data_IF_728654074000
#
_entry.id   IF_728654074000
#
_cell.length_a   1.000
_cell.length_b   1.000
_cell.length_c   1.000
_cell.angle_alpha   90.00
_cell.angle_beta   90.00
_cell.angle_gamma   90.00
#
_symmetry.space_group_name_H-M   'P 1'
#
loop_
_entity.id
_entity.type
_entity.pdbx_description
1 polymer ?
#
# COMPACT_ATOMS: atom_id res chain seq x y z
N UNK A 1 -8.98 -40.89 8.28
CA UNK A 1 -10.51 -41.12 8.12
C UNK A 1 -11.03 -40.32 9.08
N UNK A 2 -11.48 -38.76 9.01
CA UNK A 2 -11.91 -38.31 9.81
C UNK A 2 -13.55 -38.70 10.40
N UNK A 3 -13.50 -38.77 11.84
CA UNK A 3 -15.09 -39.37 12.36
C UNK A 3 -15.92 -38.21 11.97
N UNK A 4 -17.44 -37.85 11.68
CA UNK A 4 -18.25 -37.18 11.34
C UNK A 4 -18.46 -36.26 12.61
N UNK A 5 -18.08 -35.41 13.28
CA UNK A 5 -18.33 -35.03 13.99
C UNK A 5 -20.15 -34.69 14.22
N UNK A 6 -20.35 -35.23 15.46
CA UNK A 6 -21.79 -34.86 15.91
C UNK A 6 -22.21 -33.58 16.38
N UNK A 7 -23.26 -33.40 15.51
CA UNK A 7 -23.89 -31.33 15.96
C UNK A 7 -24.02 -31.28 17.45
N UNK A 8 -24.04 -32.33 18.74
CA UNK A 8 -24.46 -32.45 19.92
C UNK A 8 -23.00 -32.19 20.40
N UNK A 9 -21.88 -32.94 19.99
CA UNK A 9 -20.78 -32.67 20.23
C UNK A 9 -19.89 -31.50 20.02
N UNK A 10 -20.16 -30.50 19.12
CA UNK A 10 -20.15 -29.23 18.74
C UNK A 10 -20.58 -28.11 19.47
N UNK A 11 -21.71 -28.56 20.29
CA UNK A 11 -22.11 -27.09 21.41
C UNK A 11 -20.69 -27.40 22.33
N UNK A 12 -20.63 -29.75 22.61
CA UNK A 12 -19.67 -29.49 23.97
C UNK A 12 -18.39 -28.61 24.14
N UNK A 13 -17.79 -28.47 22.65
CA UNK A 13 -16.31 -28.16 22.04
C UNK A 13 -16.64 -26.63 22.16
N UNK A 14 -17.50 -26.46 22.08
CA UNK A 14 -18.10 -25.22 22.06
C UNK A 14 -18.14 -24.62 23.41
N UNK A 15 -18.57 -25.32 24.35
CA UNK A 15 -18.75 -25.35 25.70
C UNK A 15 -20.14 -24.35 26.28
N UNK A 16 -21.03 -24.46 25.12
CA UNK A 16 -22.56 -23.97 25.00
C UNK A 16 -23.47 -25.03 25.39
N UNK A 17 -25.06 -24.13 25.54
CA UNK A 17 -25.69 -24.96 25.64
C UNK A 17 -26.46 -25.62 24.41
N UNK A 18 -26.53 -27.07 24.74
CA UNK A 18 -27.50 -27.62 23.39
C UNK A 18 -28.65 -27.07 22.85
N UNK A 19 -28.68 -26.18 22.15
CA UNK A 19 -29.57 -25.30 21.39
C UNK A 19 -29.23 -23.80 21.67
N UNK A 20 -28.41 -23.41 22.17
CA UNK A 20 -27.71 -21.68 21.72
C UNK A 20 -27.26 -21.26 20.49
N UNK A 21 -28.40 -20.10 20.61
CA UNK A 21 -28.56 -18.96 19.69
C UNK A 21 -27.77 -18.95 18.95
N UNK A 22 -27.69 -18.55 17.71
CA UNK A 22 -26.36 -17.60 16.60
C UNK A 22 -25.49 -17.01 17.70
N UNK A 23 -26.00 -16.42 18.19
CA UNK A 23 -25.37 -15.23 18.62
C UNK A 23 -24.12 -15.46 19.92
N UNK A 24 -24.73 -16.71 20.33
CA UNK A 24 -24.18 -17.22 22.17
C UNK A 24 -22.91 -18.34 21.18
N UNK A 25 -23.23 -18.84 20.08
CA UNK A 25 -22.53 -19.64 19.65
C UNK A 25 -20.97 -18.96 18.80
N UNK A 26 -21.40 -17.90 18.27
CA UNK A 26 -20.48 -16.77 17.87
C UNK A 26 -19.66 -16.18 18.98
N UNK A 27 -20.18 -15.98 19.74
CA UNK A 27 -19.33 -15.49 21.29
C UNK A 27 -18.75 -16.37 21.84
N UNK A 28 -19.28 -17.40 21.71
CA UNK A 28 -17.92 -18.93 22.58
C UNK A 28 -16.98 -19.29 21.66
N UNK A 29 -17.25 -19.56 20.43
CA UNK A 29 -16.45 -19.24 19.30
C UNK A 29 -14.87 -18.09 19.55
N UNK A 30 -15.29 -17.21 19.35
CA UNK A 30 -14.58 -15.69 19.69
C UNK A 30 -13.11 -15.81 20.78
N UNK A 31 -14.06 -16.31 21.97
CA UNK A 31 -13.75 -16.10 23.41
C UNK A 31 -12.35 -17.69 23.60
N UNK A 32 -13.35 -18.94 22.77
CA UNK A 32 -11.97 -19.69 22.50
C UNK A 32 -10.70 -19.37 21.79
N UNK A 33 -11.02 -18.87 20.56
CA UNK A 33 -10.21 -18.72 18.94
C UNK A 33 -9.32 -17.72 19.85
N UNK A 34 -9.34 -16.62 21.02
CA UNK A 34 -8.27 -15.70 21.75
C UNK A 34 -7.88 -16.23 22.54
N UNK A 35 -8.20 -17.37 23.78
CA UNK A 35 -7.84 -18.47 24.14
C UNK A 35 -6.37 -19.38 23.68
N UNK A 36 -7.21 -19.81 22.35
CA UNK A 36 -6.31 -20.97 22.27
C UNK A 36 -5.46 -20.38 20.48
N UNK A 37 -5.31 -19.52 20.92
CA UNK A 37 -4.43 -18.64 19.11
C UNK A 37 -3.34 -18.97 19.33
N UNK A 38 -2.47 -19.34 18.14
CA UNK A 38 -1.12 -19.60 18.35
C UNK A 38 -0.26 -18.83 19.16
N UNK A 39 -0.32 -17.27 18.76
CA UNK A 39 0.48 -16.23 19.05
C UNK A 39 0.32 -16.43 20.40
N UNK A 40 -0.55 -16.83 20.96
CA UNK A 40 -1.03 -16.45 22.91
C UNK A 40 -0.76 -17.95 23.43
N UNK A 41 -1.31 -19.23 23.00
CA UNK A 41 -1.05 -20.25 23.68
C UNK A 41 0.22 -21.40 23.54
N UNK A 42 1.24 -20.96 22.32
CA UNK A 42 2.02 -21.80 21.79
C UNK A 42 1.51 -22.94 20.76
N UNK A 43 2.21 -24.03 20.85
CA UNK A 43 1.54 -25.31 19.83
C UNK A 43 0.94 -26.15 20.27
N UNK A 44 0.66 -25.99 22.10
CA UNK A 44 0.10 -27.20 22.78
C UNK A 44 -1.80 -26.64 22.57
N UNK A 45 -1.88 -25.13 21.92
CA UNK A 45 -3.40 -24.40 21.87
C UNK A 45 -3.81 -24.93 20.54
N UNK A 46 -3.07 -25.11 19.44
CA UNK A 46 -3.33 -25.42 18.02
C UNK A 46 -4.72 -27.05 17.66
N UNK A 47 -4.18 -28.04 18.57
CA UNK A 47 -5.66 -29.16 18.17
C UNK A 47 -7.19 -28.64 18.92
N UNK A 48 -6.71 -27.62 20.00
CA UNK A 48 -8.39 -27.27 20.58
C UNK A 48 -8.64 -25.78 19.49
N UNK A 49 -7.68 -25.37 19.24
CA UNK A 49 -7.92 -24.41 18.12
C UNK A 49 -8.97 -25.12 16.93
N UNK A 50 -8.27 -26.23 16.53
CA UNK A 50 -8.89 -26.77 15.03
C UNK A 50 -10.41 -27.51 15.61
N UNK A 51 -10.28 -28.05 16.83
CA UNK A 51 -11.45 -28.43 17.36
C UNK A 51 -12.87 -27.67 17.43
N UNK A 52 -12.39 -26.27 17.96
CA UNK A 52 -13.32 -25.01 18.36
C UNK A 52 -13.35 -24.40 16.55
N UNK A 53 -12.38 -24.48 15.49
CA UNK A 53 -13.08 -23.86 14.37
C UNK A 53 -13.83 -24.92 13.46
N UNK A 54 -13.62 -26.60 13.45
CA UNK A 54 -14.37 -27.53 13.19
C UNK A 54 -15.95 -27.50 13.65
N UNK A 55 -15.86 -27.16 14.60
CA UNK A 55 -17.32 -27.01 15.40
C UNK A 55 -18.15 -26.17 15.20
N UNK A 56 -17.44 -25.23 15.35
CA UNK A 56 -18.22 -23.43 14.71
C UNK A 56 -18.31 -23.80 13.34
N UNK A 57 -17.85 -24.40 12.51
CA UNK A 57 -18.41 -24.60 11.05
C UNK A 57 -19.52 -25.22 10.80
N UNK A 58 -19.31 -26.24 11.62
CA UNK A 58 -20.78 -27.06 11.55
C UNK A 58 -21.98 -26.76 11.67
N UNK A 59 -21.95 -25.92 12.72
CA UNK A 59 -23.11 -24.93 14.08
C UNK A 59 -23.53 -23.93 12.96
N UNK A 60 -22.65 -23.58 11.98
CA UNK A 60 -22.70 -22.27 11.22
C UNK A 60 -23.73 -22.42 10.32
N UNK A 61 -23.44 -23.76 9.49
CA UNK A 61 -23.59 -24.25 8.42
C UNK A 61 -25.33 -25.12 9.10
N UNK A 62 -25.90 -25.31 9.74
CA UNK A 62 -26.40 -26.16 10.26
C UNK A 62 -28.26 -25.28 10.17
N UNK A 63 -29.18 -26.11 9.74
CA UNK A 63 -30.54 -25.61 9.77
C UNK A 63 -30.71 -25.72 11.30
N UNK A 64 -31.64 -24.73 11.69
CA UNK A 64 -32.70 -24.87 13.03
C UNK A 64 -33.39 -25.86 13.29
N UNK A 65 -33.77 -26.91 11.76
CA UNK A 65 -34.20 -28.19 12.12
C UNK A 65 -33.42 -29.40 12.04
N UNK A 66 -32.07 -29.19 11.50
CA UNK A 66 -31.36 -29.92 11.90
C UNK A 66 -30.44 -29.82 13.63
N UNK A 67 -30.66 -29.07 13.90
CA UNK A 67 -30.23 -28.83 15.41
C UNK A 67 -31.25 -29.25 16.32
N UNK A 68 -32.81 -29.04 15.63
CA UNK A 68 -33.44 -29.35 16.65
C UNK A 68 -33.76 -30.93 16.49
N UNK A 69 -33.57 -31.75 15.14
CA UNK A 69 -33.20 -33.18 15.13
C UNK A 69 -32.05 -34.15 16.00
N UNK A 70 -31.18 -33.73 15.92
CA UNK A 70 -29.83 -34.01 16.35
C UNK A 70 -29.88 -33.67 18.12
N UNK A 71 -30.74 -32.54 18.49
CA UNK A 71 -30.77 -32.33 20.30
C UNK A 71 -31.93 -33.61 20.47
N UNK A 72 -32.84 -34.03 19.62
CA UNK A 72 -34.53 -34.99 20.04
C UNK A 72 -33.82 -36.38 19.77
N UNK A 73 -32.78 -36.57 18.97
CA UNK A 73 -32.44 -38.06 18.82
C UNK A 73 -30.77 -38.72 20.12
N UNK A 74 -30.44 -36.64 20.61
CA UNK A 74 -29.33 -37.17 21.87
C UNK A 74 -30.55 -37.28 23.15
N UNK A 75 -31.88 -36.52 23.18
CA UNK A 75 -32.98 -36.88 24.06
C UNK A 75 -33.64 -38.22 24.35
N UNK A 76 -33.98 -38.33 22.95
CA UNK A 76 -34.87 -39.89 22.23
C UNK A 76 -34.49 -41.15 23.32
N UNK A 77 -34.26 -40.98 24.32
CA UNK A 77 -34.25 -42.76 24.81
C UNK A 77 -34.67 -42.47 26.11
N UNK A 78 -35.65 -42.09 26.07
CA UNK A 78 -37.39 -42.44 26.65
C UNK A 78 -38.16 -41.69 26.60
N UNK A 79 -39.47 -42.63 26.56
CA UNK A 79 -41.00 -42.51 26.36
C UNK A 79 -41.24 -41.77 25.41
N UNK A 80 -41.89 -42.60 24.02
CA UNK A 80 -42.98 -42.95 23.40
C UNK A 80 -44.32 -42.08 23.31
N UNK A 81 -44.60 -42.00 22.63
CA UNK A 81 -46.30 -41.01 21.41
C UNK A 81 -46.79 -42.13 22.04
N UNK A 82 -48.57 -41.14 22.53
CA UNK A 82 -49.45 -42.33 22.08
C UNK A 82 -50.91 -40.81 21.73
N UNK A 83 -51.68 -40.95 20.93
CA UNK A 83 -52.72 -40.46 20.09
C UNK A 83 -53.85 -39.10 20.81
N UNK A 84 -53.92 -38.54 20.24
CA UNK A 84 -55.51 -37.75 19.68
C UNK A 84 -56.69 -39.32 20.49
N UNK A 85 -57.74 -38.30 20.63
CA UNK A 85 -58.70 -36.99 20.88
C UNK A 85 -60.03 -36.94 21.22
N UNK A 86 -61.15 -36.10 20.34
CA UNK A 86 -61.89 -36.15 21.01
C UNK A 86 -62.41 -34.61 21.52
N UNK A 87 -62.64 -33.95 20.28
CA UNK A 87 -64.16 -33.96 19.74
C UNK A 87 -65.31 -32.48 20.30
N UNK A 88 -65.51 -31.28 19.86
CA UNK A 88 -66.79 -30.92 20.29
C UNK A 88 -66.92 -29.50 19.60
N UNK A 89 -67.58 -29.25 18.53
CA UNK A 89 -67.86 -28.60 17.57
C UNK A 89 -68.62 -27.09 18.51
N UNK A 90 -68.48 -25.91 17.55
CA UNK A 90 -69.22 -25.16 16.93
C UNK A 90 -68.54 -23.89 16.52
N UNK A 91 -68.57 -23.59 15.30
CA UNK A 91 -68.96 -22.31 14.67
C UNK A 91 -70.03 -20.88 15.09
N UNK A 92 -70.05 -20.06 15.32
CA UNK A 92 -69.79 -19.06 14.16
C UNK A 92 -70.02 -17.14 14.64
N UNK A 93 -69.20 -16.39 14.55
CA UNK A 93 -69.62 -14.63 14.16
C UNK A 93 -68.92 -14.40 15.56
N UNK A 94 -68.44 -13.15 15.28
CA UNK A 94 -68.60 -11.88 13.91
C UNK A 94 -68.09 -11.00 14.41
N UNK A 95 -67.29 -10.05 14.29
CA UNK A 95 -67.28 -8.42 14.78
C UNK A 95 -66.76 -8.09 16.38
N UNK A 96 -65.52 -7.67 16.71
CA UNK A 96 -64.99 -6.53 16.86
C UNK A 96 -63.59 -6.33 17.03
N UNK A 97 -63.32 -5.79 16.23
CA UNK A 97 -61.54 -5.04 16.05
C UNK A 97 -61.31 -4.39 17.20
N UNK A 98 -60.74 -5.25 18.19
CA UNK A 98 -60.14 -4.79 19.35
C UNK A 98 -58.69 -4.04 18.83
N UNK A 99 -58.48 -2.50 18.65
CA UNK A 99 -57.31 -2.27 18.74
C UNK A 99 -56.31 -2.46 20.01
N UNK A 100 -55.72 -3.62 20.13
CA UNK A 100 -54.87 -4.16 21.15
C UNK A 100 -53.65 -3.49 20.65
N UNK A 101 -52.95 -2.38 21.19
CA UNK A 101 -51.87 -1.81 21.46
C UNK A 101 -50.54 -2.69 22.11
N UNK A 102 -49.72 -3.39 21.20
CA UNK A 102 -48.58 -3.97 22.17
C UNK A 102 -48.21 -3.89 23.58
N UNK A 103 -48.17 -5.28 24.01
CA UNK A 103 -47.67 -5.15 25.37
C UNK A 103 -46.49 -4.57 26.05
N UNK A 104 -46.38 -3.46 26.62
CA UNK A 104 -45.72 -2.83 27.29
C UNK A 104 -44.57 -3.09 27.64
N UNK A 105 -44.10 -4.58 28.22
CA UNK A 105 -43.12 -5.43 28.13
C UNK A 105 -41.76 -5.65 26.92
N UNK A 106 -42.26 -5.89 25.96
CA UNK A 106 -41.23 -5.37 24.81
C UNK A 106 -40.22 -4.55 24.62
N UNK A 107 -40.98 -3.10 25.01
CA UNK A 107 -40.94 -1.79 24.69
C UNK A 107 -39.85 -1.61 26.44
N UNK A 108 -40.02 -2.18 27.10
CA UNK A 108 -38.91 -2.46 28.42
C UNK A 108 -37.44 -2.97 27.90
N UNK A 109 -37.87 -4.03 27.36
CA UNK A 109 -36.52 -5.16 27.11
C UNK A 109 -35.79 -4.83 26.27
N UNK A 110 -36.31 -3.81 24.85
CA UNK A 110 -35.73 -3.05 23.99
C UNK A 110 -34.68 -1.76 24.45
N UNK A 111 -35.33 -1.25 25.07
CA UNK A 111 -34.70 -0.05 25.95
C UNK A 111 -33.90 -0.30 26.98
N UNK A 112 -33.96 -1.46 27.57
CA UNK A 112 -32.87 -1.84 28.41
C UNK A 112 -31.78 -2.47 27.59
N UNK A 113 -31.80 -3.04 26.15
CA UNK A 113 -30.91 -3.71 25.47
C UNK A 113 -30.43 -2.75 25.06
N UNK A 114 -31.01 -1.49 24.35
CA UNK A 114 -30.25 -0.18 23.45
C UNK A 114 -29.46 0.51 24.34
N UNK A 115 -30.00 0.70 25.94
CA UNK A 115 -28.98 0.79 27.17
C UNK A 115 -27.90 0.29 27.70
N UNK A 116 -27.86 -0.62 27.52
CA UNK A 116 -26.50 -1.75 27.22
C UNK A 116 -25.77 -1.97 26.13
N UNK A 117 -26.38 -1.75 25.08
CA UNK A 117 -25.32 -1.59 23.94
C UNK A 117 -25.03 -0.47 24.08
N UNK A 118 -25.77 1.05 24.54
CA UNK A 118 -25.34 2.17 24.36
C UNK A 118 -23.83 2.29 25.71
N UNK A 119 -24.10 1.37 26.94
CA UNK A 119 -23.05 1.59 27.84
C UNK A 119 -21.75 0.42 27.28
N UNK A 120 -22.32 -0.25 26.65
CA UNK A 120 -20.81 -1.44 26.02
C UNK A 120 -19.87 -0.79 24.88
N UNK A 121 -21.28 0.07 23.61
CA UNK A 121 -20.42 1.05 23.12
C UNK A 121 -19.14 2.41 23.74
N UNK A 122 -20.12 2.89 24.62
CA UNK A 122 -18.91 3.85 25.40
C UNK A 122 -17.96 2.98 26.26
N UNK A 123 -18.22 2.14 27.03
CA UNK A 123 -17.49 0.75 27.19
C UNK A 123 -16.05 0.73 26.59
N UNK A 124 -16.79 0.50 25.32
CA UNK A 124 -15.49 0.29 23.68
C UNK A 124 -15.05 1.23 23.81
N UNK A 125 -15.35 2.76 23.47
CA UNK A 125 -14.82 3.79 23.00
C UNK A 125 -13.58 4.09 23.90
N UNK A 126 -14.25 3.98 25.09
CA UNK A 126 -13.28 4.59 26.55
C UNK A 126 -12.17 3.45 26.69
N UNK A 127 -12.70 2.35 26.29
CA UNK A 127 -11.30 1.32 26.31
C UNK A 127 -10.27 1.98 25.44
N UNK A 128 -11.07 2.01 24.04
CA UNK A 128 -10.32 2.55 22.52
C UNK A 128 -9.17 3.57 22.76
N UNK A 129 -9.98 4.52 23.54
CA UNK A 129 -9.00 5.95 23.99
C UNK A 129 -8.04 5.78 24.49
N UNK A 130 -8.24 4.98 25.75
CA UNK A 130 -7.17 4.72 26.53
C UNK A 130 -6.34 3.80 25.79
N UNK A 131 -6.57 3.13 24.92
CA UNK A 131 -5.41 2.20 24.48
C UNK A 131 -4.52 3.26 23.63
N UNK A 132 -5.23 3.92 22.77
CA UNK A 132 -4.35 4.93 22.09
C UNK A 132 -3.46 5.75 23.00
N UNK A 133 -4.08 6.12 23.76
CA UNK A 133 -3.34 7.35 25.10
C UNK A 133 -2.14 6.53 25.08
N UNK A 134 -1.83 5.21 25.85
CA UNK A 134 -1.33 4.55 26.80
C UNK A 134 0.10 4.29 25.28
N UNK A 135 -0.32 3.45 24.27
CA UNK A 135 0.45 4.05 22.64
C UNK A 135 0.68 5.16 22.56
N UNK A 136 0.01 5.87 23.10
CA UNK A 136 0.96 7.68 22.74
C UNK A 136 2.13 7.83 23.94
N UNK A 137 1.84 7.68 25.20
CA UNK A 137 2.89 7.93 26.37
C UNK A 137 3.67 6.65 25.81
N UNK A 138 3.62 5.08 25.46
CA UNK A 138 4.70 4.29 25.34
C UNK A 138 5.50 4.72 24.21
N UNK A 139 5.33 5.20 22.86
CA UNK A 139 5.86 5.72 21.89
C UNK A 139 6.58 7.59 22.49
N UNK A 140 5.95 7.85 23.31
CA UNK A 140 6.29 9.69 24.02
C UNK A 140 7.85 8.50 24.65
N UNK A 141 7.53 8.16 26.03
CA UNK A 141 8.80 7.67 26.70
C UNK A 141 10.06 6.78 25.65
N UNK A 142 9.66 6.11 24.18
CA UNK A 142 10.37 5.60 24.02
C UNK A 142 11.27 6.58 23.17
N UNK A 143 10.77 7.80 22.78
CA UNK A 143 11.66 8.85 22.34
C UNK A 143 12.19 10.13 23.11
N UNK A 144 11.73 9.70 24.55
CA UNK A 144 12.48 10.31 25.65
C UNK A 144 13.97 9.76 25.97
N UNK A 145 13.18 7.87 25.69
CA UNK A 145 14.85 6.76 25.94
C UNK A 145 16.02 6.97 25.16
N UNK A 146 15.23 7.36 23.85
CA UNK A 146 16.30 7.69 22.44
C UNK A 146 16.82 9.28 22.54
N UNK A 147 16.02 9.73 23.05
CA UNK A 147 16.92 11.35 23.26
C UNK A 147 18.07 11.13 23.70
N UNK A 148 19.03 11.24 23.30
CA UNK A 148 20.75 11.52 23.89
C UNK A 148 21.62 10.10 23.80
N UNK A 149 20.79 9.47 23.24
CA UNK A 149 22.17 8.11 22.75
C UNK A 149 22.43 8.71 21.64
N UNK A 150 23.65 9.03 20.88
CA UNK A 150 24.14 8.88 19.44
C UNK A 150 23.78 7.81 18.80
N UNK A 151 22.82 7.94 17.54
CA UNK A 151 22.38 6.90 17.18
C UNK A 151 24.00 6.20 16.08
N UNK A 152 23.95 4.64 16.85
CA UNK A 152 24.95 4.29 16.32
C UNK A 152 25.06 3.65 14.29
N UNK A 153 25.70 3.60 13.72
CA UNK A 153 25.81 3.95 12.52
C UNK A 153 24.85 2.02 12.32
N UNK A 154 24.98 1.33 13.02
CA UNK A 154 24.40 0.47 12.86
C UNK A 154 22.71 0.45 12.06
N UNK A 155 22.34 1.21 13.11
CA UNK A 155 21.04 1.33 13.52
C UNK A 155 20.30 2.13 12.29
N UNK A 156 20.97 3.02 11.66
CA UNK A 156 20.76 4.45 10.71
C UNK A 156 20.71 3.25 9.58
N UNK A 157 21.84 2.52 9.29
CA UNK A 157 21.70 1.71 8.23
C UNK A 157 20.78 0.70 7.75
N UNK A 158 20.32 -0.07 8.69
CA UNK A 158 19.27 -0.64 8.96
C UNK A 158 17.92 -0.07 8.49
N UNK A 159 17.50 1.48 8.86
CA UNK A 159 16.72 2.00 8.57
C UNK A 159 16.36 2.74 7.38
N UNK A 160 17.80 3.09 6.87
CA UNK A 160 18.06 3.58 5.65
C UNK A 160 17.58 2.20 4.09
N UNK A 161 17.71 1.17 4.98
CA UNK A 161 17.29 -0.36 4.32
C UNK A 161 15.84 -0.75 4.35
N UNK A 162 15.32 -0.47 5.56
CA UNK A 162 14.01 -0.69 5.49
C UNK A 162 12.88 -0.28 4.45
N UNK A 163 11.94 -1.27 4.28
CA UNK A 163 11.28 -1.20 3.52
C UNK A 163 10.54 -0.46 3.84
N UNK A 164 9.51 0.92 4.39
CA UNK A 164 9.08 1.81 4.73
C UNK A 164 9.48 3.28 4.42
N UNK A 165 9.12 3.87 3.75
CA UNK A 165 9.56 5.01 3.36
C UNK A 165 10.09 6.30 4.42
N UNK A 166 8.96 6.00 5.43
CA UNK A 166 9.22 7.34 6.46
C UNK A 166 10.50 6.37 7.32
N UNK A 167 10.41 5.41 7.44
CA UNK A 167 12.02 5.10 8.38
C UNK A 167 13.09 5.70 7.70
N UNK A 168 13.02 5.46 6.23
CA UNK A 168 14.11 5.95 5.67
C UNK A 168 14.00 7.54 5.61
N UNK A 169 13.18 8.17 5.45
CA UNK A 169 13.18 9.86 5.55
C UNK A 169 13.75 9.93 7.12
N UNK A 170 13.46 9.58 8.17
CA UNK A 170 13.98 9.65 9.52
C UNK A 170 15.06 9.36 9.62
N UNK A 171 15.79 8.71 8.55
CA UNK A 171 17.25 8.27 8.94
C UNK A 171 18.09 9.02 8.34
N UNK A 172 17.29 9.84 6.89
CA UNK A 172 18.40 10.67 5.88
C UNK A 172 17.99 12.06 6.71
N UNK A 173 16.93 12.34 7.80
CA UNK A 173 16.84 13.68 8.34
C UNK A 173 18.19 13.55 9.29
N UNK A 174 18.43 12.14 10.08
CA UNK A 174 19.18 12.37 11.60
C UNK A 174 20.78 11.99 10.78
N UNK A 175 21.19 12.22 9.33
CA UNK A 175 22.35 12.34 8.99
C UNK A 175 22.69 14.14 8.30
N UNK A 176 21.62 15.21 8.37
CA UNK A 176 21.49 16.03 7.22
C UNK A 176 22.54 16.50 8.04
N UNK A 177 23.80 17.47 7.97
CA UNK A 177 24.76 18.30 8.43
C UNK A 177 25.81 17.39 8.93
N UNK A 178 25.75 15.91 9.15
CA UNK A 178 26.83 15.10 10.21
C UNK A 178 28.11 14.64 8.94
N UNK A 179 28.97 14.23 9.09
CA UNK A 179 30.14 13.70 8.81
C UNK A 179 29.42 11.76 8.37
N UNK A 180 29.50 11.37 7.43
CA UNK A 180 28.47 10.05 6.70
C UNK A 180 30.04 9.16 6.73
N UNK A 181 30.10 8.34 7.66
CA UNK A 181 30.62 6.69 7.79
C UNK A 181 30.96 6.39 6.47
N UNK A 182 31.66 5.72 6.21
CA UNK A 182 31.67 4.80 4.79
C UNK A 182 30.28 3.42 4.74
N UNK A 183 29.99 2.92 5.72
CA UNK A 183 28.82 2.25 5.82
C UNK A 183 27.62 2.73 5.79
N UNK A 184 27.52 3.94 6.21
CA UNK A 184 26.17 4.52 6.14
C UNK A 184 25.99 5.12 4.62
N UNK A 185 27.14 5.15 3.95
CA UNK A 185 27.27 6.17 2.53
C UNK A 185 26.81 4.73 1.78
N UNK A 186 27.14 3.59 1.92
CA UNK A 186 27.21 2.51 1.29
C UNK A 186 25.68 2.12 1.28
N UNK A 187 24.97 2.08 2.52
CA UNK A 187 23.35 2.31 2.82
C UNK A 187 23.11 2.49 1.73
N UNK A 188 23.32 4.35 1.52
CA UNK A 188 22.66 5.39 0.86
C UNK A 188 22.70 4.62 -0.60
N UNK A 189 23.70 4.44 -1.06
CA UNK A 189 23.93 3.95 -2.30
C UNK A 189 23.06 2.56 -2.97
N UNK A 190 22.96 1.76 -1.72
CA UNK A 190 21.49 0.39 -1.79
C UNK A 190 20.62 0.96 -1.85
N UNK A 191 20.12 2.45 -1.08
CA UNK A 191 18.53 2.24 -1.42
C UNK A 191 18.50 3.07 -2.44
N UNK A 192 19.27 4.12 -2.44
CA UNK A 192 18.91 4.70 -3.99
C UNK A 192 18.74 3.89 -5.66
N UNK A 193 19.93 2.49 -5.49
CA UNK A 193 19.58 1.64 -6.24
C UNK A 193 18.21 0.85 -6.53
N UNK A 194 18.07 0.52 -4.83
CA UNK A 194 16.94 -0.36 -4.88
C UNK A 194 15.16 0.28 -4.83
N UNK A 195 15.45 1.52 -4.65
CA UNK A 195 14.05 1.87 -4.47
C UNK A 195 13.79 3.12 -5.55
N UNK A 196 12.55 3.38 -5.78
CA UNK A 196 12.64 5.05 -6.24
C UNK A 196 12.55 6.02 -5.11
N UNK A 197 13.34 7.40 -5.39
CA UNK A 197 13.81 8.11 -4.37
C UNK A 197 12.47 9.04 -4.79
N UNK A 198 12.05 9.64 -3.46
CA UNK A 198 10.72 10.65 -3.83
C UNK A 198 11.37 11.88 -3.55
N UNK A 199 10.86 13.15 -4.08
CA UNK A 199 11.33 14.58 -3.99
C UNK A 199 12.30 15.08 -2.68
N UNK A 200 11.40 13.99 -1.52
CA UNK A 200 11.97 14.50 -0.07
C UNK A 200 13.36 14.16 0.17
N UNK A 201 13.43 12.91 -0.37
CA UNK A 201 14.58 11.98 -0.47
C UNK A 201 15.84 13.23 -1.01
N UNK A 202 15.54 13.19 -2.57
CA UNK A 202 16.41 14.17 -2.98
C UNK A 202 17.03 15.68 -2.54
N UNK A 203 15.59 15.98 -2.33
CA UNK A 203 16.01 17.18 -1.31
C UNK A 203 17.09 17.15 -0.64
N UNK A 204 16.92 16.32 0.52
CA UNK A 204 17.53 15.43 2.13
C UNK A 204 18.58 15.18 1.17
N UNK A 205 18.98 14.22 0.24
CA UNK A 205 20.34 14.03 -0.06
C UNK A 205 21.41 15.29 -1.02
N UNK A 206 20.33 16.51 -1.10
CA UNK A 206 21.15 17.82 -1.61
C UNK A 206 21.56 18.62 -0.48
N UNK A 207 21.35 18.21 0.89
CA UNK A 207 21.84 19.24 2.08
C UNK A 207 22.80 18.40 2.59
N UNK A 208 23.15 16.93 1.73
CA UNK A 208 24.24 16.38 2.64
C UNK A 208 25.56 16.71 2.15
N UNK A 209 26.34 16.94 3.28
CA UNK A 209 28.08 17.26 3.33
C UNK A 209 28.78 16.20 2.91
N UNK A 210 28.80 16.08 1.06
CA UNK A 210 29.01 15.04 0.29
C UNK A 210 30.62 15.77 -0.38
N UNK A 211 31.55 14.94 -0.74
CA UNK A 211 32.87 15.52 -1.94
C UNK A 211 32.36 15.36 -3.03
N UNK A 212 33.15 15.13 -4.12
CA UNK A 212 32.79 15.41 -5.37
C UNK A 212 32.51 13.78 -6.06
N UNK A 213 33.46 13.00 -5.72
CA UNK A 213 33.37 11.28 -5.97
C UNK A 213 31.88 11.05 -4.88
N UNK A 214 31.52 11.08 -3.96
CA UNK A 214 30.65 10.40 -3.52
C UNK A 214 29.54 11.41 -3.60
N UNK A 215 29.37 12.46 -4.19
CA UNK A 215 27.71 13.11 -4.92
C UNK A 215 27.78 12.18 -6.36
N UNK A 216 28.80 12.35 -7.25
CA UNK A 216 28.92 11.38 -8.08
C UNK A 216 28.54 9.75 -8.31
N UNK A 217 29.04 9.61 -7.08
CA UNK A 217 28.67 7.65 -7.15
C UNK A 217 27.20 7.91 -6.85
N UNK A 218 26.61 8.82 -5.81
CA UNK A 218 25.10 8.98 -5.19
C UNK A 218 24.12 9.30 -6.93
N UNK A 219 24.85 10.58 -7.66
CA UNK A 219 24.15 10.79 -8.79
C UNK A 219 23.70 9.76 -10.07
N UNK A 220 24.91 8.63 -9.77
CA UNK A 220 24.82 7.44 -10.64
C UNK A 220 24.17 6.71 -10.02
N UNK A 221 23.83 6.33 -9.11
CA UNK A 221 22.83 5.52 -8.46
C UNK A 221 21.66 5.70 -8.61
N UNK A 222 21.53 7.28 -8.35
CA UNK A 222 19.62 7.54 -8.68
C UNK A 222 19.57 7.44 -10.13
N UNK A 223 20.12 8.06 -10.64
CA UNK A 223 19.94 8.27 -11.75
C UNK A 223 19.92 6.92 -12.80
N UNK A 224 20.17 5.77 -12.13
CA UNK A 224 19.95 4.41 -13.16
C UNK A 224 18.23 4.45 -12.94
N UNK A 225 17.81 4.83 -12.29
CA UNK A 225 16.34 4.84 -12.34
C UNK A 225 15.58 6.26 -12.80
N UNK A 226 16.29 6.96 -13.76
CA UNK A 226 15.49 8.31 -14.35
C UNK A 226 14.25 7.63 -15.52
N UNK A 227 14.53 6.31 -16.00
CA UNK A 227 13.25 5.97 -16.99
C UNK A 227 11.97 5.73 -16.07
N UNK A 228 12.15 5.96 -14.27
CA UNK A 228 10.97 4.73 -14.15
C UNK A 228 10.38 6.16 -12.71
N UNK A 229 11.31 7.20 -12.90
CA UNK A 229 10.81 8.03 -12.03
C UNK A 229 10.22 9.01 -12.48
N UNK A 230 8.83 9.45 -11.85
CA UNK A 230 8.19 10.74 -12.00
C UNK A 230 8.99 11.87 -12.29
N UNK A 231 7.66 12.93 -13.19
CA UNK A 231 8.58 13.91 -13.99
C UNK A 231 9.13 14.77 -13.25
N UNK A 232 7.98 15.25 -11.87
CA UNK A 232 8.66 16.19 -10.94
C UNK A 232 9.74 16.05 -10.17
N UNK A 233 10.46 14.75 -9.81
CA UNK A 233 11.14 13.75 -9.15
C UNK A 233 12.64 13.80 -10.05
N UNK A 234 12.21 13.34 -11.72
CA UNK A 234 13.03 13.54 -12.57
C UNK A 234 13.94 15.37 -12.79
N UNK A 235 13.08 15.72 -12.88
CA UNK A 235 13.14 17.57 -13.03
C UNK A 235 14.43 17.75 -11.72
N UNK A 236 13.58 17.24 -10.30
CA UNK A 236 14.19 17.83 -9.05
C UNK A 236 15.83 17.21 -9.40
N UNK A 237 16.23 15.52 -9.67
CA UNK A 237 17.50 14.91 -9.79
C UNK A 237 17.90 15.77 -10.75
N UNK A 238 17.33 15.99 -12.22
CA UNK A 238 18.10 17.08 -13.29
C UNK A 238 19.00 17.89 -12.52
N UNK A 239 17.95 19.02 -11.78
CA UNK A 239 18.65 20.27 -10.87
C UNK A 239 20.00 19.97 -10.48
N UNK A 240 20.22 18.50 -9.54
CA UNK A 240 21.07 17.98 -8.66
C UNK A 240 22.37 17.70 -9.91
N UNK A 241 22.21 17.12 -11.00
CA UNK A 241 22.89 16.43 -12.21
C UNK A 241 23.70 17.70 -12.49
N UNK A 242 22.78 18.84 -13.15
CA UNK A 242 23.72 20.13 -13.77
C UNK A 242 24.51 20.56 -12.70
N UNK A 243 24.76 20.73 -10.95
CA UNK A 243 26.30 20.90 -10.50
C UNK A 243 27.24 20.02 -10.39
N UNK A 244 27.01 18.80 -11.41
CA UNK A 244 28.22 17.88 -11.20
C UNK A 244 28.97 18.19 -12.63
N UNK A 245 30.32 18.06 -12.50
CA UNK A 245 30.93 17.84 -13.66
C UNK A 245 30.80 16.84 -14.08
N UNK A 246 30.98 16.21 -15.09
CA UNK A 246 31.22 15.04 -16.42
C UNK A 246 29.98 14.84 -16.24
N UNK A 247 28.88 15.57 -16.03
CA UNK A 247 27.69 14.85 -16.56
C UNK A 247 26.43 14.11 -17.80
N UNK A 248 27.26 14.25 -18.66
CA UNK A 248 27.13 13.58 -20.00
C UNK A 248 26.70 11.77 -19.46
N UNK A 249 27.05 11.37 -19.01
CA UNK A 249 26.57 9.92 -18.89
C UNK A 249 25.42 9.62 -17.94
N UNK A 250 25.05 10.91 -17.43
CA UNK A 250 23.79 10.86 -16.65
C UNK A 250 22.59 11.13 -17.45
N UNK A 251 23.24 12.33 -18.03
CA UNK A 251 21.81 12.69 -18.94
C UNK A 251 21.60 12.07 -19.48
N UNK A 252 22.36 10.86 -20.00
CA UNK A 252 22.12 10.04 -21.03
C UNK A 252 20.78 9.02 -20.79
N UNK A 253 20.90 8.99 -18.91
CA UNK A 253 19.65 8.31 -18.90
C UNK A 253 17.98 8.99 -18.39
N UNK A 254 18.41 10.30 -18.53
CA UNK A 254 17.52 11.44 -18.22
C UNK A 254 16.50 11.16 -19.94
N UNK A 255 17.47 11.11 -20.76
CA UNK A 255 16.72 11.16 -22.17
C UNK A 255 15.97 9.74 -22.44
N UNK A 256 15.72 8.82 -21.60
CA UNK A 256 15.19 7.32 -21.23
C UNK A 256 13.84 7.79 -21.30
N UNK A 257 13.53 9.00 -19.92
CA UNK A 257 12.21 8.92 -18.97
C UNK A 257 11.46 9.37 -20.20
N UNK A 258 9.75 8.76 -19.88
CA UNK A 258 8.78 9.53 -21.17
C UNK A 258 8.52 10.44 -20.75
N UNK A 259 8.38 11.45 -19.71
CA UNK A 259 7.89 12.89 -19.78
C UNK A 259 8.95 13.16 -20.71
N UNK A 260 8.26 14.49 -21.92
CA UNK A 260 8.48 14.89 -22.92
C UNK A 260 9.65 16.12 -22.01
N UNK A 261 8.63 16.80 -20.73
CA UNK A 261 9.36 17.79 -20.19
C UNK A 261 10.61 17.19 -19.99
N UNK A 262 11.01 16.25 -19.05
CA UNK A 262 12.06 15.37 -18.50
C UNK A 262 13.02 15.54 -19.33
N UNK A 263 12.68 14.96 -20.74
CA UNK A 263 13.72 14.92 -21.99
C UNK A 263 14.27 16.47 -22.23
N UNK A 264 13.26 17.24 -22.36
CA UNK A 264 13.82 18.57 -23.15
C UNK A 264 14.45 19.45 -22.04
N UNK A 265 14.50 19.20 -20.63
CA UNK A 265 15.38 19.79 -19.35
C UNK A 265 16.63 18.83 -19.79
N UNK A 266 16.66 17.51 -19.81
CA UNK A 266 17.90 17.05 -20.14
C UNK A 266 18.59 17.61 -21.59
N UNK A 267 17.76 17.75 -22.63
CA UNK A 267 18.55 17.89 -23.63
C UNK A 267 18.99 19.86 -23.71
N UNK A 268 18.29 20.62 -23.28
CA UNK A 268 18.77 21.67 -22.98
C UNK A 268 20.30 22.17 -22.39
N UNK A 269 20.09 21.00 -21.22
CA UNK A 269 21.59 20.80 -20.41
C UNK A 269 22.42 20.06 -21.21
N UNK A 270 22.85 19.66 -21.95
CA UNK A 270 23.34 18.40 -22.91
C UNK A 270 24.73 19.50 -23.02
N UNK A 271 25.52 18.96 -23.25
CA UNK A 271 27.02 19.61 -24.26
C UNK A 271 26.52 20.03 -25.09
N UNK A 272 26.94 21.40 -25.45
CA UNK A 272 26.84 21.98 -26.97
C UNK A 272 28.06 21.24 -27.89
N UNK A 273 27.72 21.17 -28.91
CA UNK A 273 28.23 20.64 -29.95
C UNK A 273 28.21 19.25 -29.85
N UNK A 274 27.79 18.34 -29.00
CA UNK A 274 27.78 16.59 -29.09
C UNK A 274 26.40 16.15 -29.22
N UNK A 275 26.38 15.15 -29.42
CA UNK A 275 25.32 14.57 -29.58
C UNK A 275 24.92 13.13 -28.55
N UNK A 276 23.77 13.03 -28.25
CA UNK A 276 22.96 11.92 -27.95
C UNK A 276 23.88 10.33 -28.97
N UNK A 277 23.42 9.23 -28.40
CA UNK A 277 24.01 8.27 -28.97
C UNK A 277 22.80 8.00 -30.58
N UNK A 278 23.63 7.00 -31.51
CA UNK A 278 22.14 7.35 -32.47
C UNK A 278 21.09 6.61 -32.42
N UNK A 279 20.77 5.31 -30.96
CA UNK A 279 19.91 4.57 -30.86
C UNK A 279 18.90 5.81 -30.15
N UNK A 280 19.52 6.94 -28.59
CA UNK A 280 19.04 7.34 -28.64
C UNK A 280 18.02 8.63 -29.33
N UNK A 281 19.28 9.20 -30.35
CA UNK A 281 18.75 9.93 -31.31
C UNK A 281 17.45 9.34 -32.57
N UNK A 282 17.44 8.45 -32.74
CA UNK A 282 16.39 7.60 -33.55
C UNK A 282 15.33 7.75 -32.65
N UNK A 283 15.23 7.39 -31.68
CA UNK A 283 14.25 7.31 -30.44
C UNK A 283 14.09 8.52 -30.28
N UNK A 284 14.53 9.62 -30.17
CA UNK A 284 14.44 10.76 -29.96
C UNK A 284 13.31 11.23 -31.25
N UNK A 285 13.97 11.40 -32.33
CA UNK A 285 13.61 12.28 -33.51
C UNK A 285 12.50 11.52 -34.10
N UNK A 286 11.65 10.33 -33.81
CA UNK A 286 10.13 9.54 -33.94
C UNK A 286 9.31 10.32 -32.97
N UNK A 287 9.65 11.07 -31.86
CA UNK A 287 8.79 11.79 -31.54
C UNK A 287 7.82 12.99 -32.30
N UNK A 288 6.78 13.75 -31.42
CA UNK A 288 5.75 14.34 -32.56
C UNK A 288 5.69 15.65 -31.53
N UNK A 289 5.90 15.22 -30.15
CA UNK A 289 5.99 16.67 -28.97
C UNK A 289 6.96 17.53 -29.15
N UNK A 290 6.74 19.09 -29.32
CA UNK A 290 7.34 20.36 -30.07
C UNK A 290 8.54 20.21 -28.74
N UNK A 291 7.76 19.79 -27.61
CA UNK A 291 9.28 20.48 -26.17
C UNK A 291 9.77 19.78 -26.24
N UNK A 292 10.05 17.81 -27.41
CA UNK A 292 11.23 17.18 -27.43
C UNK A 292 12.08 17.93 -28.34
N UNK A 293 11.13 17.93 -29.62
CA UNK A 293 11.60 17.91 -31.11
C UNK A 293 12.57 19.27 -31.39
N UNK A 294 11.81 20.67 -30.49
CA UNK A 294 12.96 21.74 -30.61
C UNK A 294 14.01 21.71 -29.74
N UNK A 295 14.24 21.54 -29.02
CA UNK A 295 15.58 21.48 -27.89
C UNK A 295 16.56 20.52 -29.20
N UNK A 296 16.01 19.18 -29.30
CA UNK A 296 16.61 18.66 -30.08
C UNK A 296 17.62 18.95 -31.84
N UNK A 297 16.41 19.72 -32.36
CA UNK A 297 16.73 20.17 -33.35
C UNK A 297 18.06 20.85 -33.24
N UNK A 298 17.16 21.98 -32.19
CA UNK A 298 18.58 23.20 -31.63
C UNK A 298 19.95 22.61 -31.87
N UNK A 299 20.21 21.31 -30.92
CA UNK A 299 21.50 20.66 -30.80
C UNK A 299 21.99 20.23 -32.05
N UNK A 300 21.44 19.52 -32.64
CA UNK A 300 21.27 18.92 -34.16
C UNK A 300 22.32 19.33 -35.36
N UNK A 301 21.54 20.74 -34.80
CA UNK A 301 22.08 21.83 -35.81
C UNK A 301 23.60 22.70 -35.25
N UNK A 302 23.71 22.14 -33.90
CA UNK A 302 25.22 22.71 -33.29
C UNK A 302 25.98 21.82 -33.06
N UNK A 303 25.45 20.44 -33.50
CA UNK A 303 26.56 19.23 -33.28
C UNK A 303 27.12 18.80 -35.03
N UNK A 304 26.19 18.85 -35.70
CA UNK A 304 26.43 18.61 -37.17
C UNK A 304 25.19 17.62 -36.95
N UNK A 305 24.22 17.20 -38.04
CA UNK A 305 23.29 16.65 -38.50
C UNK A 305 23.65 14.73 -39.01
N UNK A 306 23.37 14.03 -38.68
CA UNK A 306 23.62 12.32 -38.68
C UNK A 306 22.59 12.73 -40.57
N UNK A 307 23.63 11.89 -41.29
CA UNK A 307 23.18 11.72 -42.88
C UNK A 307 21.49 11.06 -43.14
N UNK A 308 21.19 10.15 -42.07
CA UNK A 308 20.00 9.57 -41.57
C UNK A 308 18.55 9.56 -41.33
N UNK A 309 19.16 11.01 -40.77
CA UNK A 309 17.84 12.14 -39.90
C UNK A 309 17.26 12.72 -41.08
N UNK A 310 17.81 13.42 -42.19
CA UNK A 310 17.49 14.28 -43.15
C UNK A 310 16.09 13.83 -44.05
N UNK A 311 15.50 12.76 -43.91
CA UNK A 311 14.26 12.79 -44.89
C UNK A 311 13.22 12.93 -43.70
N UNK A 312 13.63 12.70 -42.11
CA UNK A 312 12.82 12.74 -41.20
C UNK A 312 12.82 14.16 -40.83
N UNK A 313 13.96 15.12 -40.98
CA UNK A 313 13.84 16.34 -40.44
C UNK A 313 12.88 17.25 -41.38
N UNK A 314 13.29 16.96 -43.20
CA UNK A 314 12.84 17.31 -44.08
C UNK A 314 11.10 17.05 -43.88
N UNK A 315 10.24 15.81 -43.63
CA UNK A 315 9.45 15.90 -43.59
C UNK A 315 8.78 16.88 -41.71
N UNK A 316 9.67 16.75 -41.00
CA UNK A 316 9.53 17.78 -39.97
C UNK A 316 9.15 19.26 -40.16
N UNK A 317 9.85 19.84 -41.52
CA UNK A 317 10.19 21.34 -41.89
C UNK A 317 8.33 21.78 -42.49
N UNK A 318 8.24 20.55 -43.33
CA UNK A 318 7.15 20.94 -44.25
C UNK A 318 5.49 20.57 -43.27
N UNK A 319 5.53 19.65 -42.87
CA UNK A 319 4.19 18.96 -42.09
C UNK A 319 3.82 18.73 -40.89
N UNK A 320 4.80 18.98 -39.95
CA UNK A 320 4.73 18.98 -38.18
C UNK A 320 3.58 20.05 -38.03
N UNK A 321 2.59 19.94 -37.02
CA UNK A 321 1.62 20.62 -36.45
C UNK A 321 2.29 22.27 -35.73
N UNK A 322 3.64 21.99 -35.26
CA UNK A 322 3.88 22.74 -34.31
C UNK A 322 4.82 23.80 -35.54
N UNK A 323 4.46 25.15 -35.14
CA UNK A 323 5.39 26.06 -36.36
C UNK A 323 6.70 26.31 -36.01
N UNK A 324 7.42 26.28 -34.53
CA UNK A 324 8.46 26.32 -33.77
C UNK A 324 9.70 25.12 -34.49
N UNK A 325 9.21 23.92 -34.06
CA UNK A 325 9.96 22.81 -35.26
C UNK A 325 9.72 22.54 -36.69
N UNK A 326 8.64 23.32 -37.58
CA UNK A 326 8.61 23.41 -38.59
C UNK A 326 10.19 24.45 -39.05
N UNK A 327 10.27 25.63 -38.30
CA UNK A 327 11.37 26.65 -38.24
C UNK A 327 12.57 25.90 -37.86
N UNK A 328 13.05 25.35 -36.88
CA UNK A 328 14.08 24.69 -37.09
C UNK A 328 14.12 23.70 -37.81
N UNK A 329 13.75 22.83 -37.94
CA UNK A 329 13.89 21.82 -39.30
C UNK A 329 14.21 22.73 -40.40
N UNK A 330 13.46 23.63 -40.81
CA UNK A 330 13.48 23.85 -42.07
C UNK A 330 15.17 24.88 -41.96
N UNK A 331 15.45 25.41 -40.98
CA UNK A 331 16.92 26.04 -40.68
C UNK A 331 17.53 25.49 -40.82
N UNK A 332 17.33 23.83 -40.68
CA UNK A 332 18.93 22.90 -40.85
C UNK A 332 18.27 21.97 -42.32
N UNK A 333 17.44 21.72 -42.51
CA UNK A 333 17.31 21.78 -44.20
C UNK A 333 18.44 23.08 -45.06
N UNK A 334 17.66 23.99 -44.88
CA UNK A 334 18.44 25.42 -45.78
C UNK A 334 19.88 25.31 -45.53
N UNK A 335 20.42 24.87 -44.54
CA UNK A 335 21.63 25.46 -44.17
C UNK A 335 22.67 24.26 -44.99
N UNK A 336 21.95 23.12 -45.29
CA UNK A 336 23.14 22.07 -46.27
C UNK A 336 23.49 21.32 -45.11
N UNK A 337 23.29 21.67 -43.96
CA UNK A 337 23.65 20.46 -42.62
C UNK A 337 23.07 18.73 -42.96
N UNK A 338 22.61 18.72 -44.26
CA UNK A 338 22.42 17.64 -44.44
C UNK A 338 23.32 16.59 -45.68
N UNK A 339 24.53 16.79 -44.61
CA UNK A 339 25.82 15.77 -45.38
C UNK A 339 25.51 14.51 -45.34
#
# INVERSE_FOLDING_TARGET
MAMPLEITECFKILGVSPGAHQGEIRAAFRRLALSFHPDVAGPGGAEKFEAAAAAYSILKTATPEQMADALKKAGGRKATRTQKTGEGSRFRWGGRRKKETPPAAGRKEEKKEEKNEQSSGRVRELLLERALVDAELAVARLLEKSRGEEESPAKIVVRLLGDHPEVRLMALRSLVGKPLPEEIFAALLDMARRRAAEDEVLELLMLMDLDQERKRELARALASRFAAMGEKTALTLLRLLNRLPDRTELLVKALLNPSARVIAAALVSWPPKTLPDELILIRLIKREEEAVLVPLLRLMKSAAVPSWAGPRITALSEKHSSPAVRVWAGSIVRSGNLL
#
